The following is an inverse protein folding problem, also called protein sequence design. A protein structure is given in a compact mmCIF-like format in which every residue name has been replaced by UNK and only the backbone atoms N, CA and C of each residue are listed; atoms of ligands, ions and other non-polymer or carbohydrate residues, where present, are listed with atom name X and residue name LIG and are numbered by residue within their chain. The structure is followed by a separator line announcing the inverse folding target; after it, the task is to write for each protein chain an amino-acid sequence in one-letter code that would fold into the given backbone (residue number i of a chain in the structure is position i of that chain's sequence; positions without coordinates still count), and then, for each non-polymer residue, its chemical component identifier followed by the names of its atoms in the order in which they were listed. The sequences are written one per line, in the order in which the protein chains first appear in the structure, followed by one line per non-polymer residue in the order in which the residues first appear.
data_IF_635722087417
#
_entry.id   IF_635722087417
#
_cell.length_a   1.000
_cell.length_b   1.000
_cell.length_c   1.000
_cell.angle_alpha   90.00
_cell.angle_beta   90.00
_cell.angle_gamma   90.00
#
_symmetry.space_group_name_H-M   'P 1'
#
loop_
_entity.id
_entity.type
_entity.pdbx_description
1 polymer ?
#
# COMPACT_ATOMS: atom_id res chain seq x y z
N UNK A 1 -5.44 7.94 25.64
CA UNK A 1 -5.01 8.09 24.26
C UNK A 1 -6.02 7.37 23.18
N UNK A 2 -6.88 7.85 22.67
CA UNK A 2 -7.61 7.43 21.51
C UNK A 2 -6.46 7.33 20.63
N UNK A 3 -6.27 6.03 20.19
CA UNK A 3 -5.05 5.67 19.41
C UNK A 3 -5.37 6.28 18.03
N UNK A 4 -4.65 6.95 17.16
CA UNK A 4 -4.58 6.94 15.78
C UNK A 4 -4.71 5.76 15.18
N UNK A 5 -6.13 5.13 14.62
CA UNK A 5 -6.14 4.50 13.68
C UNK A 5 -4.84 4.58 12.53
N UNK A 6 -4.21 2.86 11.90
CA UNK A 6 -4.07 3.00 10.95
C UNK A 6 -4.47 3.86 9.31
N UNK A 7 -3.75 4.82 8.86
CA UNK A 7 -4.89 5.09 7.69
C UNK A 7 -4.95 4.18 6.69
N UNK A 8 -4.79 2.77 7.20
CA UNK A 8 -5.73 1.52 6.33
C UNK A 8 -6.74 1.06 6.13
N UNK A 9 -7.49 1.32 7.58
CA UNK A 9 -8.34 1.44 7.96
C UNK A 9 -9.92 2.36 7.29
N UNK A 10 -9.20 3.41 6.95
CA UNK A 10 -10.25 4.35 6.94
C UNK A 10 -10.10 5.06 4.82
N UNK A 11 -11.38 4.74 4.58
CA UNK A 11 -11.40 5.46 3.22
C UNK A 11 -11.50 6.83 3.52
N UNK A 12 -10.87 7.51 2.67
CA UNK A 12 -11.17 9.06 2.65
C UNK A 12 -12.44 9.95 2.72
N UNK A 13 -13.48 9.70 2.84
CA UNK A 13 -14.06 10.30 2.70
C UNK A 13 -14.32 11.99 1.45
N UNK A 14 -15.70 11.93 1.00
CA UNK A 14 -15.53 12.49 -0.26
C UNK A 14 -15.76 13.99 0.63
N UNK A 15 -15.55 15.54 0.41
CA UNK A 15 -15.41 16.56 0.65
C UNK A 15 -16.87 17.50 0.74
N UNK A 16 -16.69 17.98 1.60
CA UNK A 16 -18.30 18.47 1.93
C UNK A 16 -18.56 19.51 1.35
N UNK A 17 -17.86 20.57 0.75
CA UNK A 17 -17.60 22.05 -0.42
C UNK A 17 -17.82 21.36 -1.58
N UNK A 18 -18.80 21.43 -2.42
CA UNK A 18 -19.34 20.83 -3.44
C UNK A 18 -18.15 21.63 -4.39
N UNK A 19 -17.74 22.53 -4.22
CA UNK A 19 -16.90 23.38 -5.66
C UNK A 19 -15.66 22.95 -5.43
N UNK A 20 -15.25 21.91 -4.47
CA UNK A 20 -14.03 21.10 -4.50
C UNK A 20 -13.87 19.90 -4.87
N UNK A 21 -15.13 18.97 -5.63
CA UNK A 21 -14.96 17.84 -5.71
C UNK A 21 -14.58 17.53 -7.02
N UNK A 22 -14.18 18.20 -7.79
CA UNK A 22 -13.42 17.96 -9.08
C UNK A 22 -12.05 18.54 -8.97
N UNK A 23 -11.67 18.78 -7.95
CA UNK A 23 -10.38 19.37 -8.20
C UNK A 23 -9.21 18.42 -7.11
N UNK A 24 -8.03 18.75 -7.94
CA UNK A 24 -6.96 18.07 -6.56
C UNK A 24 -6.48 18.61 -5.31
N UNK A 25 -5.61 18.74 -4.65
CA UNK A 25 -5.28 19.55 -3.44
C UNK A 25 -4.53 20.54 -4.22
N UNK A 26 -3.82 20.29 -5.12
CA UNK A 26 -3.07 21.75 -5.64
C UNK A 26 -3.34 22.43 -6.32
N UNK A 27 -4.62 22.37 -6.62
CA UNK A 27 -5.30 23.44 -7.40
C UNK A 27 -6.16 23.94 -7.03
N UNK A 28 -6.31 23.90 -5.76
CA UNK A 28 -7.23 24.93 -4.73
C UNK A 28 -6.41 26.11 -4.53
N UNK A 29 -6.98 27.55 -4.52
CA UNK A 29 -6.31 28.39 -3.31
C UNK A 29 -7.17 28.52 -2.52
N UNK A 30 -6.10 27.27 -1.32
CA UNK A 30 -6.33 27.67 -0.40
C UNK A 30 -6.30 28.88 0.96
N UNK A 31 -5.29 29.88 0.27
CA UNK A 31 -4.96 31.21 0.93
C UNK A 31 -6.71 32.12 0.50
N UNK A 32 -6.60 32.09 -0.18
CA UNK A 32 -8.29 32.59 -0.51
C UNK A 32 -9.37 31.99 -0.05
N UNK A 33 -9.77 30.98 0.16
CA UNK A 33 -10.69 30.16 0.45
C UNK A 33 -10.43 30.90 2.26
N UNK A 34 -9.33 30.47 2.48
CA UNK A 34 -9.34 30.67 4.63
C UNK A 34 -9.65 31.86 4.78
N UNK A 35 -9.21 32.91 3.85
CA UNK A 35 -9.48 34.17 4.02
C UNK A 35 -11.11 34.27 4.19
N UNK A 36 -11.90 33.94 3.00
CA UNK A 36 -13.23 34.16 2.93
C UNK A 36 -14.11 33.39 3.79
N UNK A 37 -13.46 32.46 4.72
CA UNK A 37 -14.26 32.38 5.92
C UNK A 37 -14.23 33.29 7.13
N UNK A 38 -13.52 34.20 7.24
CA UNK A 38 -13.28 35.23 8.24
C UNK A 38 -13.00 34.69 9.91
N UNK A 39 -13.56 35.16 10.99
CA UNK A 39 -13.79 34.40 11.95
C UNK A 39 -14.87 33.34 12.38
N UNK A 40 -15.29 32.75 10.95
CA UNK A 40 -16.12 32.10 11.14
C UNK A 40 -15.74 30.44 11.63
N UNK A 41 -15.54 30.16 12.89
CA UNK A 41 -14.70 28.61 13.32
C UNK A 41 -15.11 27.82 12.82
N UNK A 42 -16.35 27.38 12.35
CA UNK A 42 -17.44 26.66 12.14
C UNK A 42 -16.58 25.96 10.54
N UNK A 43 -17.23 27.45 9.53
CA UNK A 43 -16.70 27.10 8.27
C UNK A 43 -15.27 27.25 8.16
N UNK A 44 -14.52 27.97 9.19
CA UNK A 44 -13.41 27.28 9.13
C UNK A 44 -12.63 25.75 8.99
N UNK A 45 -13.15 25.40 10.53
CA UNK A 45 -13.32 24.32 10.63
C UNK A 45 -13.35 22.92 9.79
N UNK A 46 -14.32 23.32 9.34
CA UNK A 46 -14.80 22.30 7.71
C UNK A 46 -13.91 22.19 6.86
N UNK A 47 -13.48 23.75 6.31
CA UNK A 47 -12.30 24.11 5.24
C UNK A 47 -11.21 23.00 5.59
N UNK A 48 -10.80 22.99 6.82
CA UNK A 48 -9.63 22.47 7.40
C UNK A 48 -9.45 21.10 7.22
N UNK A 49 -10.83 20.06 7.45
CA UNK A 49 -11.49 19.10 7.22
C UNK A 49 -11.30 18.54 5.61
N UNK A 50 -11.77 19.37 4.96
CA UNK A 50 -11.84 19.04 3.47
C UNK A 50 -10.27 19.45 2.94
N UNK A 51 -9.78 20.11 3.37
CA UNK A 51 -8.52 20.43 2.84
C UNK A 51 -7.38 19.18 3.58
N UNK A 52 -7.67 18.71 4.54
CA UNK A 52 -7.22 17.09 4.59
C UNK A 52 -7.76 16.08 4.09
N UNK A 53 -8.82 15.86 3.59
CA UNK A 53 -9.40 14.93 3.03
C UNK A 53 -8.67 14.74 1.13
N UNK A 54 -8.86 16.64 0.60
CA UNK A 54 -7.63 16.73 -0.21
C UNK A 54 -6.66 16.41 -0.73
N UNK A 55 -5.88 16.63 0.60
CA UNK A 55 -4.16 16.25 0.91
C UNK A 55 -3.98 14.60 0.84
N UNK A 56 -5.14 14.23 1.73
CA UNK A 56 -4.86 12.38 2.06
C UNK A 56 -5.23 11.73 0.60
N UNK A 57 -6.43 12.17 0.18
CA UNK A 57 -6.88 11.67 -1.35
C UNK A 57 -5.73 11.67 -2.61
N UNK A 58 -5.13 12.72 -2.10
CA UNK A 58 -4.02 13.41 -3.41
C UNK A 58 -2.81 11.93 -2.78
N UNK A 59 -2.15 12.04 -1.66
CA UNK A 59 -1.11 10.97 -1.68
C UNK A 59 -1.81 10.15 -2.16
N UNK A 60 -2.80 9.12 -1.81
CA UNK A 60 -2.91 7.73 -2.49
C UNK A 60 -3.34 7.78 -3.40
N UNK A 61 -3.75 8.42 -4.57
CA UNK A 61 -3.71 8.71 -5.64
C UNK A 61 -2.24 8.68 -6.50
N UNK A 62 -1.24 9.02 -5.70
CA UNK A 62 0.14 8.93 -6.26
C UNK A 62 1.25 7.95 -5.84
N UNK A 63 2.45 7.81 -6.18
CA UNK A 63 3.25 7.17 -6.26
C UNK A 63 4.56 7.38 -6.33
N UNK A 64 5.59 7.29 -5.45
CA UNK A 64 6.94 7.54 -6.04
C UNK A 64 8.18 6.26 -5.92
N UNK A 65 9.02 6.47 -6.65
CA UNK A 65 10.40 4.89 -6.18
C UNK A 65 11.49 5.36 -5.46
N UNK A 66 12.07 4.14 -5.23
CA UNK A 66 13.12 4.75 -4.71
C UNK A 66 13.90 3.34 -4.73
N UNK A 67 15.74 4.34 -4.95
CA UNK A 67 16.31 2.75 -4.60
C UNK A 67 16.66 2.10 -6.11
N UNK A 68 16.77 3.01 -7.19
CA UNK A 68 17.26 2.01 -8.51
C UNK A 68 18.13 0.87 -8.78
N UNK A 69 17.95 -0.48 -9.07
CA UNK A 69 18.55 -1.48 -9.07
C UNK A 69 19.57 -1.61 -10.36
N UNK A 70 18.40 -0.76 -11.39
CA UNK A 70 19.25 -1.14 -12.93
C UNK A 70 19.51 0.42 -13.38
N UNK A 71 20.67 0.71 -13.84
CA UNK A 71 21.42 2.09 -14.10
C UNK A 71 21.17 2.13 -15.76
N UNK A 72 19.97 1.52 -16.17
CA UNK A 72 20.40 1.64 -17.87
C UNK A 72 19.27 2.81 -18.06
N UNK A 73 19.96 4.36 -18.28
CA UNK A 73 19.40 5.47 -18.12
C UNK A 73 18.80 5.46 -19.93
N UNK A 74 18.96 4.34 -20.68
CA UNK A 74 18.22 4.53 -22.15
C UNK A 74 17.07 3.29 -21.82
N UNK A 75 17.05 2.24 -20.83
CA UNK A 75 16.25 2.02 -20.48
C UNK A 75 14.39 2.15 -20.65
N UNK A 76 13.72 1.62 -21.19
CA UNK A 76 12.07 2.42 -21.62
C UNK A 76 11.64 1.38 -19.87
N UNK A 77 12.23 0.84 -18.89
CA UNK A 77 11.88 0.06 -17.36
C UNK A 77 13.49 0.05 -16.78
N UNK A 78 12.44 0.82 -15.93
CA UNK A 78 13.87 0.50 -14.82
C UNK A 78 13.23 -0.81 -12.90
N UNK A 79 13.84 -1.27 -12.10
CA UNK A 79 13.78 -1.74 -11.29
C UNK A 79 14.61 -0.94 -10.28
N UNK A 80 13.47 -1.02 -9.26
CA UNK A 80 13.09 -0.98 -8.08
C UNK A 80 13.49 -1.39 -6.84
N UNK A 81 14.11 -1.24 -5.91
CA UNK A 81 14.14 -1.58 -4.80
C UNK A 81 12.71 -1.79 -4.11
N UNK A 82 12.07 -0.32 -3.75
CA UNK A 82 11.13 -0.10 -3.37
C UNK A 82 10.10 0.94 -3.93
N UNK A 83 8.86 1.19 -3.17
CA UNK A 83 8.03 2.57 -3.43
C UNK A 83 7.01 3.51 -2.69
N UNK A 84 7.19 4.13 -2.75
CA UNK A 84 6.01 5.06 -1.85
C UNK A 84 4.41 4.98 -2.48
N UNK A 85 3.40 3.64 -2.41
CA UNK A 85 2.43 3.81 -3.06
C UNK A 85 1.53 4.17 -2.24
N UNK A 86 0.92 5.84 -2.38
CA UNK A 86 -0.33 5.93 -1.82
C UNK A 86 0.99 6.50 -0.34
N UNK A 87 0.25 6.08 0.61
CA UNK A 87 0.37 6.59 2.09
C UNK A 87 1.21 5.08 2.28
N UNK A 88 1.47 3.77 1.81
CA UNK A 88 2.02 2.76 2.15
C UNK A 88 3.56 2.80 1.70
N UNK A 89 4.35 2.50 2.01
CA UNK A 89 5.80 2.13 1.97
C UNK A 89 5.62 0.54 1.49
N UNK A 90 6.29 0.00 0.52
CA UNK A 90 6.42 -1.40 -0.42
C UNK A 90 8.26 -1.49 -0.66
N UNK A 91 8.18 -2.60 -0.21
CA UNK A 91 9.81 -3.25 -0.45
C UNK A 91 9.65 -4.36 -1.43
N UNK A 92 10.91 -4.64 -2.27
CA UNK A 92 10.65 -6.18 -2.63
C UNK A 92 11.18 -7.35 -1.47
N UNK A 93 10.16 -8.09 -1.45
CA UNK A 93 10.34 -9.38 -0.15
C UNK A 93 9.41 -8.76 0.32
N UNK A 94 8.17 -8.24 0.16
CA UNK A 94 6.99 -7.46 0.96
C UNK A 94 5.88 -8.62 0.06
N UNK A 95 4.26 -8.61 0.81
CA UNK A 95 3.52 -8.83 0.61
C UNK A 95 2.39 -7.97 0.31
N UNK A 96 1.67 -8.20 -1.09
CA UNK A 96 0.79 -7.15 -0.93
C UNK A 96 -0.29 -8.24 -1.48
N UNK A 97 -2.02 -7.26 -1.51
CA UNK A 97 -3.01 -7.48 -1.58
C UNK A 97 -3.51 -7.44 -2.86
N UNK A 98 -3.64 -7.93 -4.03
CA UNK A 98 -4.11 -8.28 -5.30
C UNK A 98 -5.89 -8.37 -5.41
N UNK A 99 -6.11 -7.70 -6.71
CA UNK A 99 -7.51 -7.95 -7.29
C UNK A 99 -7.68 -9.84 -7.28
N UNK A 100 -8.80 -10.45 -7.29
CA UNK A 100 -8.80 -11.82 -7.85
C UNK A 100 -8.52 -11.58 -9.29
N UNK A 101 -7.97 -12.85 -9.73
CA UNK A 101 -7.47 -13.03 -10.92
C UNK A 101 -8.46 -13.45 -12.04
N UNK A 102 -8.77 -12.97 -13.27
CA UNK A 102 -9.76 -13.63 -14.59
C UNK A 102 -9.47 -15.11 -14.38
N UNK A 103 -10.28 -15.73 -14.06
CA UNK A 103 -10.34 -17.55 -14.53
C UNK A 103 -10.30 -17.83 -13.44
N UNK A 104 -10.36 -17.67 -12.39
CA UNK A 104 -10.65 -18.65 -10.75
C UNK A 104 -11.93 -18.36 -10.45
N UNK A 105 -12.22 -19.85 -10.22
CA UNK A 105 -13.64 -20.49 -9.94
C UNK A 105 -14.17 -20.02 -8.59
N UNK A 106 -14.76 -19.17 -8.52
CA UNK A 106 -15.59 -18.88 -7.20
C UNK A 106 -15.56 -19.45 -6.21
N UNK A 107 -14.45 -19.37 -5.46
CA UNK A 107 -14.60 -19.54 -3.37
C UNK A 107 -13.36 -18.58 -2.93
N UNK A 108 -14.14 -17.89 -2.56
CA UNK A 108 -13.03 -16.60 -1.27
C UNK A 108 -12.90 -15.58 -1.38
N UNK A 109 -12.85 -14.40 -1.38
CA UNK A 109 -13.15 -13.33 -0.91
C UNK A 109 -11.00 -12.65 -1.32
N UNK A 110 -11.26 -11.45 -1.92
CA UNK A 110 -9.58 -10.82 -1.67
C UNK A 110 -8.65 -11.13 -0.85
N UNK A 111 -8.18 -12.29 -0.70
CA UNK A 111 -7.15 -13.15 -0.41
C UNK A 111 -5.85 -13.76 -1.03
N UNK A 112 -5.95 -12.92 -2.13
CA UNK A 112 -5.13 -13.54 -3.00
C UNK A 112 -3.55 -12.31 -2.44
N UNK A 113 -2.81 -12.75 -2.36
CA UNK A 113 -2.03 -12.06 -1.75
C UNK A 113 -0.36 -12.44 -3.34
N UNK A 114 0.16 -10.95 -3.96
CA UNK A 114 1.10 -11.14 -4.36
C UNK A 114 2.76 -11.37 -3.60
N UNK A 115 3.60 -12.27 -3.29
CA UNK A 115 4.96 -11.93 -2.84
C UNK A 115 5.39 -11.23 -3.42
N UNK A 116 6.23 -10.11 -3.82
CA UNK A 116 6.54 -9.21 -4.58
C UNK A 116 8.89 -9.59 -4.47
N UNK A 117 8.50 -10.14 -5.91
CA UNK A 117 9.74 -9.95 -6.34
C UNK A 117 10.39 -9.04 -7.20
N UNK A 118 10.04 -8.50 -7.46
CA UNK A 118 10.49 -7.24 -8.05
C UNK A 118 9.35 -5.90 -8.73
N UNK A 119 9.57 -4.30 -8.43
CA UNK A 119 9.06 -3.45 -8.65
C UNK A 119 10.15 -2.97 -9.57
N UNK A 120 8.88 -2.36 -10.51
CA UNK A 120 9.63 -2.02 -12.10
C UNK A 120 8.24 -0.85 -12.29
N UNK A 121 9.66 0.08 -12.90
CA UNK A 121 8.57 1.43 -13.36
C UNK A 121 8.91 1.65 -14.94
N UNK A 122 7.69 1.68 -15.69
CA UNK A 122 8.18 2.25 -17.56
C UNK A 122 8.16 3.37 -17.32
N UNK A 123 9.12 4.03 -17.99
CA UNK A 123 9.08 5.67 -18.65
C UNK A 123 9.13 5.98 -20.16
N UNK A 124 8.25 6.65 -20.10
CA UNK A 124 7.76 6.76 -21.92
C UNK A 124 6.37 7.33 -21.57
N UNK A 125 5.43 7.15 -22.91
CA UNK A 125 4.50 8.28 -23.27
C UNK A 125 3.51 7.96 -22.07
N UNK A 126 3.41 6.79 -21.01
CA UNK A 126 2.68 6.74 -20.45
C UNK A 126 3.21 5.99 -18.89
N UNK A 127 3.93 6.99 -18.14
CA UNK A 127 4.72 5.96 -16.81
C UNK A 127 3.25 5.35 -16.11
N UNK A 128 4.50 3.84 -15.43
CA UNK A 128 3.35 3.05 -14.86
C UNK A 128 4.16 2.21 -14.08
N UNK A 129 3.67 1.94 -13.11
CA UNK A 129 3.91 0.74 -12.00
C UNK A 129 3.40 -0.46 -12.44
N UNK A 130 4.34 -1.48 -12.23
CA UNK A 130 3.93 -2.66 -11.96
C UNK A 130 4.93 -3.61 -10.79
N UNK A 131 4.84 -4.71 -10.22
CA UNK A 131 4.74 -5.75 -9.55
C UNK A 131 5.03 -6.90 -9.54
N UNK A 132 6.03 -7.51 -10.18
CA UNK A 132 6.34 -8.94 -10.44
C UNK A 132 6.44 -9.63 -9.34
N UNK A 133 5.57 -11.26 -8.79
CA UNK A 133 5.90 -11.83 -7.93
C UNK A 133 5.10 -13.11 -8.13
N UNK A 134 4.78 -14.22 -7.04
CA UNK A 134 3.88 -14.92 -7.34
C UNK A 134 2.52 -14.80 -6.05
N UNK A 135 1.73 -15.19 -6.71
CA UNK A 135 0.27 -15.26 -6.26
C UNK A 135 0.27 -16.18 -5.08
N UNK A 136 -0.38 -16.10 -4.33
CA UNK A 136 -0.84 -17.03 -3.16
C UNK A 136 -2.11 -16.86 -2.71
N UNK A 137 -2.98 -17.76 -2.16
CA UNK A 137 -4.24 -17.56 -1.49
C UNK A 137 -4.11 -18.91 -0.44
N UNK A 138 -4.48 -18.00 0.97
CA UNK A 138 -4.59 -18.77 2.40
C UNK A 138 -6.02 -19.98 1.97
N UNK A 139 -6.06 -21.04 2.07
CA UNK A 139 -7.05 -22.44 2.17
C UNK A 139 -6.64 -22.78 3.68
N UNK A 140 -7.96 -23.32 3.69
CA UNK A 140 -8.20 -24.26 5.29
C UNK A 140 -8.04 -25.47 5.04
N UNK A 141 -6.81 -26.61 5.73
CA UNK A 141 -7.29 -27.74 5.30
C UNK A 141 -8.28 -28.53 6.06
N UNK A 142 -9.33 -29.06 4.89
CA UNK A 142 -10.10 -30.24 5.58
C UNK A 142 -9.28 -31.34 6.19
N UNK A 143 -9.56 -32.31 7.06
CA UNK A 143 -8.95 -33.77 7.30
C UNK A 143 -8.89 -34.09 6.33
N UNK A 144 -7.90 -35.02 5.81
CA UNK A 144 -7.66 -35.39 4.97
C UNK A 144 -7.20 -35.48 3.52
N UNK A 145 -7.47 -33.69 3.15
CA UNK A 145 -7.10 -33.36 1.87
C UNK A 145 -5.94 -33.15 2.04
N UNK A 146 -4.72 -33.19 1.01
CA UNK A 146 -3.30 -32.92 0.60
C UNK A 146 -4.03 -32.13 -0.90
N UNK A 147 -3.57 -30.60 -0.27
CA UNK A 147 -3.74 -29.35 -1.28
C UNK A 147 -2.16 -29.89 -1.98
N UNK A 148 -1.72 -30.38 -3.24
CA UNK A 148 -0.90 -30.73 -4.03
C UNK A 148 -0.12 -29.70 -4.10
N UNK A 149 -0.88 -28.23 -4.00
CA UNK A 149 -0.26 -26.97 -4.01
C UNK A 149 0.13 -26.16 -2.72
N UNK A 150 0.09 -26.90 -2.02
CA UNK A 150 0.47 -26.02 -0.89
C UNK A 150 1.83 -26.30 -0.89
N UNK A 151 2.10 -24.95 -0.54
CA UNK A 151 3.45 -24.25 0.10
C UNK A 151 4.11 -24.71 1.24
N UNK A 152 5.47 -25.09 1.43
CA UNK A 152 6.09 -25.09 2.63
C UNK A 152 6.30 -23.98 2.98
N UNK A 153 6.71 -24.16 4.23
CA UNK A 153 6.57 -22.59 5.21
C UNK A 153 8.21 -21.35 5.02
N UNK A 154 9.38 -22.57 4.66
CA UNK A 154 10.53 -22.04 4.16
C UNK A 154 10.53 -21.18 2.65
N UNK A 155 9.48 -21.61 1.81
CA UNK A 155 9.64 -21.25 0.90
C UNK A 155 9.09 -20.66 0.80
N UNK A 156 7.66 -19.99 1.80
CA UNK A 156 6.78 -18.54 1.45
C UNK A 156 7.74 -17.47 1.94
N UNK A 157 6.88 -16.47 1.10
CA UNK A 157 7.80 -14.84 1.77
C UNK A 157 7.54 -14.98 3.06
N UNK A 158 8.41 -13.64 3.82
CA UNK A 158 8.52 -13.62 5.17
C UNK A 158 6.93 -13.20 6.35
N UNK A 159 6.30 -12.40 5.36
CA UNK A 159 4.77 -12.02 5.57
C UNK A 159 3.88 -13.02 6.28
N UNK A 160 3.88 -13.78 5.08
CA UNK A 160 3.01 -15.04 4.70
C UNK A 160 3.67 -16.19 6.01
N UNK A 161 4.94 -16.34 5.86
CA UNK A 161 5.41 -17.29 6.83
C UNK A 161 5.31 -16.93 8.02
N UNK A 162 5.26 -15.47 8.76
CA UNK A 162 5.05 -14.92 9.87
C UNK A 162 3.58 -15.57 10.35
N UNK A 163 2.93 -14.71 9.49
CA UNK A 163 1.15 -15.22 9.41
C UNK A 163 0.98 -16.32 10.17
N UNK A 164 1.64 -17.78 9.03
CA UNK A 164 1.38 -18.93 9.32
C UNK A 164 1.37 -19.55 10.81
N UNK A 165 2.94 -19.11 10.77
CA UNK A 165 3.44 -19.63 12.56
C UNK A 165 2.90 -19.52 13.40
N UNK A 166 2.18 -18.26 12.94
CA UNK A 166 1.18 -17.60 14.38
C UNK A 166 -0.04 -18.36 14.34
N UNK A 167 -0.64 -18.81 13.11
CA UNK A 167 -1.99 -19.31 13.04
C UNK A 167 -1.79 -20.70 13.79
N UNK A 168 -0.49 -21.43 13.34
CA UNK A 168 -0.23 -22.91 13.82
C UNK A 168 -0.44 -22.82 15.04
N UNK A 169 -0.09 -22.39 16.09
CA UNK A 169 0.02 -21.97 17.60
C UNK A 169 -1.49 -21.69 17.84
N UNK A 170 -2.18 -20.81 17.17
CA UNK A 170 -3.64 -20.50 17.73
C UNK A 170 -4.25 -21.59 17.59
N UNK A 171 -4.34 -22.30 16.28
CA UNK A 171 -5.13 -23.40 15.77
C UNK A 171 -4.69 -24.63 14.87
N UNK A 172 -4.11 -25.07 16.41
CA UNK A 172 -2.80 -26.22 15.64
C UNK A 172 -3.58 -27.70 14.80
N UNK A 173 -5.37 -27.49 15.01
CA UNK A 173 -5.77 -28.68 14.59
C UNK A 173 -6.74 -28.47 13.20
N UNK A 174 -6.61 -27.16 13.03
CA UNK A 174 -7.49 -26.71 11.79
C UNK A 174 -5.87 -25.93 10.75
N UNK A 175 -5.03 -26.61 10.35
CA UNK A 175 -3.83 -25.83 9.77
C UNK A 175 -4.66 -25.09 8.36
N UNK A 176 -4.53 -23.63 8.84
CA UNK A 176 -4.27 -23.34 7.27
C UNK A 176 -2.78 -22.95 6.63
N UNK A 177 -3.16 -23.33 5.45
CA UNK A 177 -2.12 -23.46 4.62
C UNK A 177 -2.10 -22.66 2.96
N UNK A 178 -1.09 -22.07 2.75
CA UNK A 178 -0.93 -20.99 1.24
C UNK A 178 -0.86 -22.22 0.38
N UNK A 179 -1.37 -21.78 -0.33
CA UNK A 179 -1.53 -22.32 -1.97
C UNK A 179 -0.80 -21.66 -2.58
N UNK A 180 0.22 -21.90 -3.81
CA UNK A 180 0.48 -21.29 -4.69
C UNK A 180 -0.47 -21.09 -6.18
N UNK A 181 -0.95 -20.19 -6.22
CA UNK A 181 -2.17 -20.07 -7.73
C UNK A 181 -1.18 -19.44 -9.14
N UNK A 182 -0.56 -18.53 -8.80
CA UNK A 182 0.59 -18.63 -9.91
C UNK A 182 1.98 -18.27 -10.07
N UNK A 183 2.35 -18.53 -10.77
CA UNK A 183 4.22 -18.32 -10.50
C UNK A 183 4.54 -16.89 -11.34
N UNK A 184 5.12 -16.33 -11.19
CA UNK A 184 5.98 -15.29 -11.92
C UNK A 184 5.36 -14.06 -12.73
N UNK A 185 3.96 -13.58 -11.97
CA UNK A 185 3.01 -13.12 -12.62
C UNK A 185 3.62 -11.30 -12.54
N UNK A 186 3.30 -10.72 -13.65
CA UNK A 186 3.50 -9.18 -13.71
C UNK A 186 2.30 -8.69 -14.10
N UNK A 187 1.89 -7.34 -12.45
CA UNK A 187 0.45 -7.14 -12.13
C UNK A 187 1.12 -5.52 -12.25
N UNK A 188 -0.03 -4.70 -12.75
CA UNK A 188 -0.55 -3.15 -13.13
C UNK A 188 -0.63 -2.97 -11.57
N UNK A 189 0.38 -1.50 -11.35
CA UNK A 189 -0.72 -0.47 -10.59
C UNK A 189 -2.30 -0.23 -9.91
N UNK A 190 -2.81 -0.77 -10.64
CA UNK A 190 -4.81 -1.27 -10.39
C UNK A 190 -4.89 -2.49 -9.93
N UNK A 191 -4.16 -3.40 -10.17
CA UNK A 191 -4.42 -4.82 -9.54
C UNK A 191 -3.63 -4.57 -7.93
N UNK A 192 -3.30 -3.66 -7.70
CA UNK A 192 -2.78 -3.97 -6.31
C UNK A 192 -3.63 -3.26 -5.16
N UNK A 193 -3.81 -3.52 -4.06
CA UNK A 193 -4.98 -3.20 -3.27
C UNK A 193 -4.40 -2.71 -2.10
N UNK A 194 -3.24 -2.94 -1.84
CA UNK A 194 -2.07 -2.64 -0.95
C UNK A 194 -1.51 -3.61 -0.35
N UNK A 195 -0.66 -3.01 1.14
CA UNK A 195 0.15 -3.92 1.69
C UNK A 195 -0.61 -5.13 2.34
N UNK A 196 -0.35 -6.10 2.41
CA UNK A 196 -0.23 -7.40 3.34
C UNK A 196 0.28 -7.08 4.34
N UNK A 197 -0.59 -7.31 5.90
CA UNK A 197 -0.18 -7.27 7.21
C UNK A 197 -0.53 -8.49 7.34
N UNK A 198 0.31 -9.19 8.53
CA UNK A 198 -0.26 -10.36 8.88
C UNK A 198 -1.10 -10.28 10.27
N UNK A 199 -2.24 -10.75 10.15
CA UNK A 199 -3.30 -10.47 11.00
C UNK A 199 -3.16 -10.09 12.59
N UNK A 200 -2.19 -10.86 13.24
CA UNK A 200 -1.64 -11.15 14.32
C UNK A 200 -1.05 -9.73 14.71
N UNK A 201 -0.81 -8.97 13.80
CA UNK A 201 -0.07 -7.93 14.02
C UNK A 201 -0.79 -6.53 13.47
N UNK A 202 -1.94 -6.47 13.06
CA UNK A 202 -2.87 -5.51 12.77
C UNK A 202 -3.73 -5.31 13.74
N UNK A 203 -4.92 -6.47 13.68
CA UNK A 203 -5.36 -6.56 14.45
C UNK A 203 -5.77 -6.36 16.11
N UNK A 204 -4.63 -6.15 16.60
CA UNK A 204 -4.40 -5.91 17.85
C UNK A 204 -4.49 -4.33 17.90
N UNK A 205 -4.19 -3.33 16.63
CA UNK A 205 -4.49 -2.23 16.65
C UNK A 205 -6.09 -1.82 16.30
N UNK A 206 -6.21 -2.41 15.26
CA UNK A 206 -7.88 -2.33 14.90
C UNK A 206 -9.33 -2.00 15.56
N UNK A 207 -8.79 -3.76 16.36
CA UNK A 207 -9.96 -4.44 17.27
C UNK A 207 -9.37 -5.44 17.64
N UNK A 208 -8.71 -5.11 18.82
CA UNK A 208 -7.43 -5.50 19.85
C UNK A 208 -9.07 -6.28 20.85
N UNK A 209 -9.93 -6.00 21.46
CA UNK A 209 -11.10 -6.78 22.54
C UNK A 209 -11.40 -8.21 21.34
N UNK A 210 -11.92 -7.67 20.23
CA UNK A 210 -12.94 -8.56 19.36
C UNK A 210 -11.60 -9.77 19.03
N UNK A 211 -10.21 -9.19 19.02
CA UNK A 211 -9.69 -9.71 18.12
C UNK A 211 -9.09 -11.26 19.30
N UNK A 212 -8.69 -10.90 20.58
CA UNK A 212 -8.50 -11.47 21.87
C UNK A 212 -9.76 -12.37 21.87
N UNK A 213 -10.85 -12.54 21.48
CA UNK A 213 -12.03 -13.57 22.07
C UNK A 213 -11.77 -14.09 21.05
N UNK A 214 -11.65 -13.65 19.43
CA UNK A 214 -11.57 -14.66 18.40
C UNK A 214 -10.16 -15.96 18.51
N UNK A 215 -8.78 -15.46 18.87
CA UNK A 215 -7.50 -15.83 19.19
C UNK A 215 -7.93 -17.04 20.53
N UNK A 216 -8.79 -17.03 21.66
CA UNK A 216 -9.18 -18.06 22.60
C UNK A 216 -9.87 -18.78 21.96
N UNK A 217 -11.43 -18.26 20.73
CA UNK A 217 -12.16 -19.39 20.48
C UNK A 217 -12.16 -20.22 19.15
N UNK A 218 -10.51 -19.73 18.63
CA UNK A 218 -9.79 -20.42 17.99
C UNK A 218 -10.69 -19.68 16.24
N UNK A 219 -11.03 -19.07 16.26
CA UNK A 219 -11.78 -18.61 15.14
C UNK A 219 -11.49 -17.70 14.12
N UNK A 220 -10.88 -18.20 13.72
CA UNK A 220 -9.70 -17.00 12.78
C UNK A 220 -10.33 -16.61 11.32
N UNK A 221 -11.44 -17.49 10.91
CA UNK A 221 -11.57 -17.81 9.58
C UNK A 221 -12.16 -15.96 9.05
N UNK A 222 -12.64 -15.11 10.12
CA UNK A 222 -13.33 -13.85 9.75
C UNK A 222 -12.30 -12.86 10.35
N UNK A 223 -10.84 -13.33 10.41
CA UNK A 223 -10.24 -11.92 10.93
C UNK A 223 -9.20 -11.51 10.04
N UNK A 224 -9.63 -11.31 8.97
CA UNK A 224 -8.69 -10.20 7.80
C UNK A 224 -9.67 -8.88 7.80
N UNK A 225 -8.74 -8.02 8.21
CA UNK A 225 -8.64 -6.53 8.57
C UNK A 225 -9.36 -6.45 7.35
N UNK A 226 -11.05 -5.79 7.45
CA UNK A 226 -11.32 -4.83 6.43
C UNK A 226 -10.43 -3.63 6.04
N UNK A 227 -9.17 -3.72 5.03
CA UNK A 227 -8.20 -2.94 4.34
C UNK A 227 -8.78 -1.81 3.71
N UNK A 228 -9.22 -0.77 3.52
CA UNK A 228 -9.45 -0.05 1.79
C UNK A 228 -8.37 -0.56 0.88
N UNK A 229 -9.13 -0.38 -0.43
CA UNK A 229 -8.16 -0.69 -1.38
C UNK A 229 -7.71 1.00 -1.65
N UNK A 230 -6.14 0.89 -2.18
CA UNK A 230 -6.27 2.25 -3.16
C UNK A 230 -6.89 2.30 -4.06
N UNK A 231 -7.17 4.02 -3.91
CA UNK A 231 -7.96 4.26 -5.05
C UNK A 231 -9.09 4.55 -5.01
N UNK A 232 -9.45 3.61 -3.75
CA UNK A 232 -11.32 3.33 -3.53
C UNK A 232 -12.15 4.68 -2.81
N UNK A 233 -11.05 5.82 -3.04
CA UNK A 233 -11.16 7.38 -2.48
C UNK A 233 -12.14 7.88 -3.83
N UNK A 234 -12.16 8.87 -3.63
CA UNK A 234 -13.26 9.70 -4.44
C UNK A 234 -12.45 10.97 -5.34
N UNK A 235 -10.98 10.65 -5.26
CA UNK A 235 -9.98 11.67 -5.82
C UNK A 235 -9.08 10.76 -6.64
N UNK A 236 -8.97 11.27 -8.34
CA UNK A 236 -8.71 11.04 -9.60
C UNK A 236 -7.34 10.96 -9.79
N UNK A 237 -7.25 9.86 -10.15
CA UNK A 237 -5.46 9.26 -10.38
C UNK A 237 -4.33 10.83 -10.64
N UNK A 238 -3.27 10.60 -9.74
CA UNK A 238 -2.69 11.36 -9.98
C UNK A 238 -1.10 10.87 -10.43
N UNK A 239 -0.68 9.65 -10.25
CA UNK A 239 0.48 8.97 -10.67
C UNK A 239 1.63 9.13 -10.18
N UNK A 240 2.58 8.99 -11.07
CA UNK A 240 3.85 9.23 -10.62
C UNK A 240 4.52 10.18 -9.82
N UNK A 241 5.21 10.64 -8.87
CA UNK A 241 5.99 11.43 -8.44
C UNK A 241 7.73 11.42 -8.53
N UNK A 242 8.15 12.44 -8.50
CA UNK A 242 9.60 11.86 -8.44
C UNK A 242 10.66 11.68 -6.98
N UNK A 243 9.81 12.36 -5.87
CA UNK A 243 10.02 12.33 -4.53
C UNK A 243 8.58 11.85 -3.47
N UNK A 244 9.10 11.34 -2.19
CA UNK A 244 7.48 11.69 -1.22
C UNK A 244 7.48 13.07 -1.13
N UNK A 245 8.48 14.05 -0.83
CA UNK A 245 8.17 15.50 -0.91
C UNK A 245 7.24 15.83 -2.09
N UNK A 246 7.34 15.60 -3.52
CA UNK A 246 6.68 15.97 -4.52
C UNK A 246 5.42 15.37 -4.41
N UNK A 247 4.91 14.17 -3.74
CA UNK A 247 4.06 13.94 -3.34
C UNK A 247 3.16 14.50 -2.14
N UNK A 248 3.85 15.03 -1.00
CA UNK A 248 2.88 15.76 -0.18
C UNK A 248 2.81 17.06 -1.11
N UNK A 249 3.72 17.89 -1.85
CA UNK A 249 3.48 18.85 -2.37
C UNK A 249 3.21 20.85 -1.21
N UNK A 250 1.77 20.77 -1.30
CA UNK A 250 1.73 22.36 -1.17
C UNK A 250 0.61 21.91 0.41
N UNK A 251 0.90 20.53 0.59
CA UNK A 251 -0.21 20.02 1.92
C UNK A 251 0.98 20.20 2.91
N UNK A 252 2.14 20.73 2.89
CA UNK A 252 2.65 20.80 3.96
C UNK A 252 3.79 21.88 3.57
N UNK A 253 4.30 22.39 5.08
CA UNK A 253 5.32 23.83 4.46
C UNK A 253 6.60 23.71 3.50
N UNK A 254 6.70 24.27 2.79
CA UNK A 254 7.92 23.97 2.05
C UNK A 254 9.11 24.07 3.14
N UNK A 255 9.08 24.72 4.46
CA UNK A 255 10.33 24.37 5.05
C UNK A 255 10.62 23.16 5.66
N UNK A 256 9.15 22.40 5.63
CA UNK A 256 9.17 20.79 6.01
C UNK A 256 10.08 19.76 5.68
N UNK A 257 10.91 19.37 6.84
CA UNK A 257 11.70 18.21 6.66
C UNK A 257 11.40 17.09 6.54
N UNK A 258 11.17 15.86 5.84
CA UNK A 258 10.67 14.60 5.64
C UNK A 258 12.27 13.61 6.11
N UNK A 259 11.76 13.33 7.13
CA UNK A 259 13.23 12.25 7.60
C UNK A 259 12.73 10.80 7.43
N UNK A 260 13.74 10.35 6.18
CA UNK A 260 13.49 8.75 5.51
C UNK A 260 14.44 7.85 6.26
N UNK A 261 13.89 6.90 6.48
CA UNK A 261 15.24 5.42 6.82
C UNK A 261 16.85 6.03 6.06
N UNK A 262 17.77 6.00 6.49
CA UNK A 262 18.94 5.88 5.53
C UNK A 262 19.48 5.23 4.63
N UNK A 263 18.73 4.50 4.42
CA UNK A 263 18.67 3.25 3.07
C UNK A 263 18.00 3.52 2.05
N UNK A 264 16.52 4.32 2.87
CA UNK A 264 15.79 5.23 1.35
C UNK A 264 16.66 6.07 0.63
N UNK A 265 17.04 5.98 -1.12
CA UNK A 265 17.43 7.08 -1.92
C UNK A 265 16.11 7.76 -2.84
N UNK A 266 16.14 8.47 -2.21
CA UNK A 266 15.26 9.12 -3.62
C UNK A 266 15.72 9.74 -5.09
N UNK A 267 14.95 9.54 -5.95
CA UNK A 267 15.78 9.86 -7.06
C UNK A 267 16.36 11.03 -7.07
N UNK A 268 16.39 12.33 -6.26
CA UNK A 268 17.22 13.46 -6.40
C UNK A 268 18.20 13.55 -5.12
N UNK A 269 18.32 12.37 -4.44
CA UNK A 269 19.58 12.04 -3.84
C UNK A 269 20.33 11.61 -4.22
N UNK A 270 20.47 11.19 -5.67
CA UNK A 270 21.56 10.58 -6.42
C UNK A 270 22.42 11.59 -6.76
N UNK A 271 23.58 11.68 -6.57
CA UNK A 271 24.51 12.66 -7.11
C UNK A 271 24.94 12.04 -8.24
N UNK A 272 25.17 13.20 -9.29
CA UNK A 272 25.59 12.57 -10.74
C UNK A 272 26.76 12.08 -10.30
N UNK A 273 27.41 10.88 -10.92
CA UNK A 273 28.68 10.17 -11.25
C UNK A 273 29.49 10.94 -11.45
N UNK A 274 30.53 11.49 -11.44
CA UNK A 274 31.94 12.66 -11.69
C UNK A 274 32.76 11.33 -12.25
N UNK A 275 33.38 10.97 -13.27
CA UNK A 275 34.06 10.07 -13.56
C UNK A 275 35.43 10.78 -13.62
N UNK A 276 36.22 9.93 -12.62
CA UNK A 276 37.41 10.13 -12.24
C UNK A 276 38.06 10.36 -13.63
N UNK A 277 39.00 11.74 -13.77
CA UNK A 277 39.80 11.66 -15.14
C UNK A 277 40.38 11.05 -14.84
N UNK A 278 41.31 9.99 -15.20
CA UNK A 278 42.69 9.39 -15.57
C UNK A 278 43.31 10.16 -15.73
N UNK A 279 44.43 10.86 -14.97
CA UNK A 279 45.42 11.75 -15.17
C UNK A 279 46.71 10.94 -15.39
#
# INVERSE_FOLDING_TARGET
MSEMRPFHAFSVPSVMLSDLQDKVFDQVDWPTLFHSTGDDRVKRTNLILDASKMAASKIDASYSVWCPLTRDGEAETATYYGCFFGAERIEVGDCVRVAPLSGDAASCNDSSVLGLRSIIARSGSSDSLLFRGNVYQIAKMAQGTTTDNAVPLEHLPLPLRDESQWRSHVTPDQPWRWVLVKEDVLLEERSVRGRFYPAHRLMPILNGPSFSTAVADGNMENQYPFLNNRMDGSGGYIGRKQNRRDTLGTSVPPDAVITLEPLIRELDDVEPFTPVRSG
#
